data_IF_703326073165
#
_entry.id   IF_703326073165
#
_cell.length_a   1.000
_cell.length_b   1.000
_cell.length_c   1.000
_cell.angle_alpha   90.00
_cell.angle_beta   90.00
_cell.angle_gamma   90.00
#
_symmetry.space_group_name_H-M   'P 1'
#
loop_
_entity.id
_entity.type
_entity.pdbx_description
1 polymer ?
#
# COMPACT_ATOMS: atom_id res chain seq x y z
N UNK A 1 -16.55 -14.03 1.20
CA UNK A 1 -17.09 -12.40 1.65
C UNK A 1 -16.13 -11.79 2.01
N UNK A 2 -16.08 -9.74 2.06
CA UNK A 2 -15.60 -9.27 2.18
C UNK A 2 -16.01 -8.23 3.08
N UNK A 3 -15.35 -7.62 3.64
CA UNK A 3 -16.17 -6.35 4.76
C UNK A 3 -15.13 -5.57 4.68
N UNK A 4 -15.13 -4.09 5.21
CA UNK A 4 -14.36 -2.90 5.07
C UNK A 4 -15.11 -2.16 5.64
N UNK A 5 -14.64 -1.64 6.60
CA UNK A 5 -14.85 -0.29 7.70
C UNK A 5 -13.99 0.61 7.80
N UNK A 6 -14.36 1.88 7.68
CA UNK A 6 -13.40 2.97 7.37
C UNK A 6 -13.63 4.20 8.63
N UNK A 7 -12.41 4.59 9.02
CA UNK A 7 -12.37 5.33 10.20
C UNK A 7 -12.25 7.01 10.53
N UNK A 8 -13.30 7.67 9.70
CA UNK A 8 -12.90 9.03 8.85
C UNK A 8 -12.91 10.40 10.00
N UNK A 9 -13.31 9.72 11.60
CA UNK A 9 -12.12 10.30 12.61
C UNK A 9 -11.24 10.44 13.18
N UNK A 10 -10.12 9.93 12.47
CA UNK A 10 -9.00 9.18 12.65
C UNK A 10 -7.94 10.15 11.60
N UNK A 11 -8.03 11.33 11.26
CA UNK A 11 -7.58 11.94 9.94
C UNK A 11 -6.31 11.94 10.42
N UNK A 12 -5.22 11.81 9.45
CA UNK A 12 -3.79 12.39 9.13
C UNK A 12 -3.67 12.71 8.07
N UNK A 13 -2.60 13.37 8.19
CA UNK A 13 -2.18 14.51 6.70
C UNK A 13 -0.27 14.51 6.65
N UNK A 14 -0.22 13.90 5.52
CA UNK A 14 0.80 13.05 5.39
C UNK A 14 1.81 14.60 4.14
N UNK A 15 1.12 15.17 3.49
CA UNK A 15 1.20 16.55 2.75
C UNK A 15 -0.19 17.09 2.82
N UNK A 16 0.56 18.51 2.93
CA UNK A 16 -0.70 19.49 2.71
C UNK A 16 -1.85 19.38 1.26
N UNK A 17 -2.99 19.13 2.00
CA UNK A 17 -4.38 18.51 1.13
C UNK A 17 -4.95 17.54 0.73
N UNK A 18 -3.37 16.58 1.62
CA UNK A 18 -4.06 15.03 1.31
C UNK A 18 -3.85 14.53 2.57
N UNK A 19 -5.36 14.33 3.06
CA UNK A 19 -5.58 14.09 4.53
C UNK A 19 -5.56 12.20 4.06
N UNK A 20 -5.35 11.50 5.13
CA UNK A 20 -5.83 9.82 5.05
C UNK A 20 -6.25 9.51 6.23
N UNK A 21 -7.11 8.18 6.11
CA UNK A 21 -8.22 7.80 7.11
C UNK A 21 -7.83 6.53 6.93
N UNK A 22 -7.91 5.96 8.38
CA UNK A 22 -7.33 4.35 8.74
C UNK A 22 -8.74 3.89 7.87
N UNK A 23 -8.50 2.30 7.36
CA UNK A 23 -9.16 1.60 6.76
C UNK A 23 -9.04 0.33 7.13
N UNK A 24 -9.59 -0.58 7.55
CA UNK A 24 -9.84 -1.95 7.91
C UNK A 24 -10.50 -2.76 7.40
N UNK A 25 -10.27 -3.89 7.08
CA UNK A 25 -11.07 -5.32 6.24
C UNK A 25 -10.73 -6.74 7.11
N UNK A 26 -11.91 -7.38 6.29
CA UNK A 26 -11.86 -8.61 6.32
C UNK A 26 -12.03 -9.41 5.66
N UNK A 27 -11.25 -10.04 5.35
CA UNK A 27 -11.56 -11.43 4.49
C UNK A 27 -12.05 -13.15 5.33
N UNK A 28 -12.74 -13.47 4.05
CA UNK A 28 -13.17 -15.15 4.50
C UNK A 28 -13.24 -15.79 2.88
N UNK A 29 -12.84 -16.69 2.72
CA UNK A 29 -13.04 -17.81 1.81
C UNK A 29 -13.99 -18.71 1.59
N UNK A 30 -14.17 -18.96 0.57
CA UNK A 30 -15.97 -19.50 0.43
C UNK A 30 -15.43 -21.31 0.70
N UNK A 31 -14.58 -21.36 0.42
CA UNK A 31 -13.59 -23.08 0.66
C UNK A 31 -14.13 -23.45 2.13
N UNK A 32 -14.37 -24.51 2.16
CA UNK A 32 -14.72 -24.92 3.26
C UNK A 32 -13.69 -25.32 4.43
N UNK A 33 -12.02 -24.92 4.02
CA UNK A 33 -11.22 -24.99 4.56
C UNK A 33 -10.55 -23.37 5.06
N UNK A 34 -11.14 -21.98 5.18
CA UNK A 34 -11.09 -21.22 5.75
C UNK A 34 -10.38 -20.28 6.47
N UNK A 35 -9.63 -19.65 6.20
CA UNK A 35 -8.53 -18.90 6.37
C UNK A 35 -9.22 -17.27 6.68
N UNK A 36 -9.33 -17.14 7.98
CA UNK A 36 -10.08 -15.65 8.42
C UNK A 36 -8.21 -14.34 8.49
N UNK A 37 -8.58 -13.21 7.33
CA UNK A 37 -7.21 -12.73 8.00
C UNK A 37 -8.15 -11.37 7.76
N UNK A 38 -7.37 -10.92 8.34
CA UNK A 38 -7.67 -8.87 8.64
C UNK A 38 -6.41 -8.33 7.76
N UNK A 39 -6.67 -7.45 7.65
CA UNK A 39 -5.66 -6.11 6.85
C UNK A 39 -6.36 -5.07 7.15
N UNK A 40 -5.21 -3.96 7.61
CA UNK A 40 -5.50 -2.56 7.68
C UNK A 40 -4.55 -1.80 7.07
N UNK A 41 -5.36 -1.08 6.44
CA UNK A 41 -4.52 0.32 5.45
C UNK A 41 -4.88 1.55 5.44
N UNK A 42 -4.57 2.27 4.65
CA UNK A 42 -5.57 3.69 4.99
C UNK A 42 -6.19 4.24 3.65
N UNK A 43 -6.87 5.45 3.67
CA UNK A 43 -7.43 5.50 2.66
C UNK A 43 -7.46 6.86 2.14
N UNK A 44 -6.67 7.68 1.44
CA UNK A 44 -6.60 8.86 0.82
C UNK A 44 -7.35 9.47 0.33
N UNK A 45 -8.03 10.12 1.09
CA UNK A 45 -8.98 10.88 0.83
C UNK A 45 -9.14 12.09 -0.83
N UNK A 46 -8.44 12.58 -1.16
CA UNK A 46 -8.35 13.08 -2.07
C UNK A 46 -8.72 12.37 -3.34
N UNK A 47 -8.19 11.07 -3.38
CA UNK A 47 -8.23 10.80 -4.53
C UNK A 47 -9.08 8.79 -4.37
N UNK A 48 -9.51 8.47 -3.32
CA UNK A 48 -10.06 7.47 -2.60
C UNK A 48 -8.65 6.27 -2.66
N UNK A 49 -7.45 6.79 -2.90
CA UNK A 49 -6.63 5.43 -3.24
C UNK A 49 -6.42 4.72 -1.86
N UNK A 50 -6.58 3.44 -2.15
CA UNK A 50 -6.28 2.89 -1.19
C UNK A 50 -5.25 2.23 -1.36
N UNK A 51 -4.11 2.72 0.29
CA UNK A 51 -2.93 2.34 0.86
C UNK A 51 -2.92 1.19 1.76
N UNK A 52 -1.85 0.22 1.10
CA UNK A 52 -2.06 -0.97 2.49
C UNK A 52 -0.63 -0.70 3.10
N UNK A 53 -1.04 -0.81 4.47
CA UNK A 53 -0.33 -0.86 5.34
C UNK A 53 0.95 -2.03 5.62
N UNK A 54 2.28 -1.95 5.18
CA UNK A 54 2.47 -3.52 5.21
C UNK A 54 2.79 -4.53 6.49
N UNK A 55 2.62 -3.88 7.65
CA UNK A 55 2.17 -4.35 8.97
C UNK A 55 1.32 -5.64 8.95
N UNK A 56 0.77 -6.13 8.00
CA UNK A 56 -0.45 -6.97 7.86
C UNK A 56 -0.20 -8.15 9.24
N UNK A 57 -1.13 -7.42 10.07
CA UNK A 57 -1.18 -8.25 11.74
C UNK A 57 -2.52 -9.62 11.49
N UNK A 58 -1.73 -10.30 11.37
CA UNK A 58 -2.13 -11.76 11.93
C UNK A 58 -3.20 -12.18 10.66
N UNK A 59 -2.67 -13.09 9.39
CA UNK A 59 -3.69 -14.35 9.13
C UNK A 59 -4.35 -15.20 10.36
N UNK A 60 -5.74 -15.41 10.79
CA UNK A 60 -5.64 -15.65 11.96
C UNK A 60 -6.79 -16.88 11.47
N UNK A 61 -5.80 -18.27 10.92
CA UNK A 61 -6.85 -19.50 10.30
C UNK A 61 -7.20 -19.87 11.27
N UNK A 62 -8.91 -19.45 11.45
CA UNK A 62 -9.59 -20.00 12.25
C UNK A 62 -10.81 -20.93 11.52
N UNK A 63 -11.00 -22.17 11.93
CA UNK A 63 -12.42 -23.16 11.38
C UNK A 63 -13.44 -22.80 11.27
N UNK A 64 -14.53 -22.50 10.64
CA UNK A 64 -15.94 -22.24 10.63
C UNK A 64 -16.98 -22.64 11.50
N UNK A 65 -16.40 -23.37 12.57
CA UNK A 65 -16.90 -24.02 13.59
C UNK A 65 -16.92 -23.55 15.23
N UNK A 66 -15.67 -22.47 15.33
CA UNK A 66 -15.50 -22.18 16.09
C UNK A 66 -16.50 -20.20 16.30
N UNK A 67 -17.07 -20.33 17.66
CA UNK A 67 -17.85 -18.90 17.46
C UNK A 67 -16.77 -18.03 16.92
N UNK A 68 -17.48 -16.65 16.96
CA UNK A 68 -16.61 -15.40 16.59
C UNK A 68 -16.02 -14.90 18.01
N UNK A 69 -15.10 -14.39 18.15
CA UNK A 69 -14.53 -14.40 19.49
C UNK A 69 -14.63 -12.61 19.22
N UNK A 70 -15.12 -12.34 19.72
CA UNK A 70 -15.35 -10.49 19.43
C UNK A 70 -14.35 -10.05 20.70
N UNK A 71 -13.81 -10.40 20.98
CA UNK A 71 -12.36 -9.55 22.41
C UNK A 71 -11.67 -9.87 21.61
N UNK A 72 -11.37 -11.36 20.77
CA UNK A 72 -9.94 -11.07 19.74
C UNK A 72 -10.27 -10.22 18.82
N UNK A 73 -11.42 -10.27 18.24
CA UNK A 73 -11.58 -9.25 16.97
C UNK A 73 -11.39 -7.44 17.33
N UNK A 74 -11.72 -6.93 18.36
CA UNK A 74 -11.23 -5.82 19.28
C UNK A 74 -10.23 -5.54 19.24
N UNK A 75 -9.41 -6.58 19.70
CA UNK A 75 -7.96 -6.74 20.06
C UNK A 75 -7.32 -5.96 19.01
N UNK A 76 -8.02 -7.22 17.75
CA UNK A 76 -6.89 -6.89 16.48
C UNK A 76 -7.40 -6.08 15.93
N UNK A 77 -8.69 -5.11 16.08
CA UNK A 77 -8.61 -3.54 15.47
C UNK A 77 -7.25 -2.82 16.32
N UNK A 78 -7.98 -3.10 17.63
CA UNK A 78 -6.67 -1.91 18.27
C UNK A 78 -5.14 -2.10 17.95
N UNK A 79 -4.74 -3.23 17.82
CA UNK A 79 -3.54 -3.59 17.06
C UNK A 79 -3.22 -2.94 16.02
N UNK A 80 -4.37 -3.23 15.21
CA UNK A 80 -4.54 -2.31 13.35
C UNK A 80 -4.26 -0.71 13.51
N UNK A 81 -4.76 -0.51 14.60
CA UNK A 81 -5.00 1.44 14.75
C UNK A 81 -3.44 1.69 15.09
N UNK A 82 -2.55 0.72 15.97
CA UNK A 82 -1.52 1.51 16.21
C UNK A 82 -0.51 1.01 14.99
N UNK A 83 -0.74 -0.13 14.83
CA UNK A 83 0.23 -0.29 13.22
C UNK A 83 -0.12 0.73 12.20
N UNK A 84 -1.34 1.35 12.48
CA UNK A 84 -1.34 2.23 11.44
C UNK A 84 -1.07 3.72 11.59
N UNK A 85 -0.61 3.64 12.87
CA UNK A 85 0.12 5.11 13.39
C UNK A 85 1.21 5.01 12.88
N UNK A 86 2.11 3.80 13.69
CA UNK A 86 3.23 3.73 13.25
C UNK A 86 3.72 3.58 11.69
N UNK A 87 2.86 3.23 10.53
CA UNK A 87 3.25 3.45 9.15
C UNK A 87 2.89 4.41 8.82
N UNK A 88 2.05 5.44 9.16
CA UNK A 88 2.02 6.54 8.92
C UNK A 88 3.15 7.68 9.31
N UNK A 89 3.54 7.25 10.47
CA UNK A 89 5.28 8.00 10.52
C UNK A 89 6.31 7.33 9.54
N UNK A 90 5.99 6.17 8.89
CA UNK A 90 6.70 5.94 7.95
C UNK A 90 6.97 6.33 7.00
N UNK A 91 5.59 6.51 6.03
CA UNK A 91 4.96 7.07 5.32
C UNK A 91 5.00 8.75 5.30
N UNK A 92 5.31 9.95 6.62
CA UNK A 92 5.79 10.72 6.69
C UNK A 92 7.53 10.96 6.56
N UNK A 93 8.18 10.24 6.80
CA UNK A 93 9.32 10.20 6.24
C UNK A 93 9.78 9.71 4.44
N UNK A 94 8.80 8.85 3.83
CA UNK A 94 8.86 9.03 2.69
C UNK A 94 8.70 9.48 1.80
N UNK A 95 8.13 10.79 2.65
CA UNK A 95 7.69 12.47 1.47
C UNK A 95 9.21 13.44 1.73
N UNK A 96 10.47 12.62 2.23
CA UNK A 96 11.73 13.50 2.60
C UNK A 96 12.69 12.33 1.72
N UNK A 97 11.82 11.67 1.34
CA UNK A 97 12.90 10.17 0.28
C UNK A 97 12.52 11.23 -1.05
N UNK A 98 14.10 11.80 -1.27
CA UNK A 98 13.63 12.35 -3.22
C UNK A 98 14.50 11.08 -3.69
N UNK A 99 13.61 10.45 -4.85
CA UNK A 99 14.04 9.26 -5.87
C UNK A 99 14.60 10.07 -6.98
N UNK A 100 16.11 9.27 -7.14
CA UNK A 100 16.77 9.79 -8.50
C UNK A 100 16.31 8.27 -9.27
N UNK A 101 15.98 9.45 -10.64
CA UNK A 101 15.70 8.27 -11.98
C UNK A 101 16.18 6.12 -11.89
N UNK A 102 17.34 6.20 -11.48
CA UNK A 102 17.90 5.12 -11.27
C UNK A 102 17.18 4.64 -10.22
N UNK A 103 17.42 4.87 -9.13
CA UNK A 103 16.66 4.28 -8.46
C UNK A 103 15.17 3.98 -8.29
N UNK A 104 14.46 4.99 -8.86
CA UNK A 104 13.04 4.48 -9.25
C UNK A 104 13.31 3.42 -10.29
N UNK A 105 14.24 3.51 -11.65
CA UNK A 105 14.03 2.34 -12.04
C UNK A 105 14.21 0.63 -11.40
N UNK A 106 14.98 0.80 -10.08
CA UNK A 106 15.74 -0.25 -9.34
C UNK A 106 13.78 -0.73 -8.65
N UNK A 107 13.54 -0.09 -8.13
CA UNK A 107 12.27 -0.15 -7.37
C UNK A 107 11.33 -0.41 -8.30
N UNK A 108 11.30 0.01 -9.78
CA UNK A 108 10.23 -0.40 -10.32
C UNK A 108 10.28 -1.78 -10.59
N UNK A 109 11.54 -2.60 -11.24
CA UNK A 109 11.97 -3.74 -11.29
C UNK A 109 11.43 -4.54 -10.64
N UNK A 110 11.78 -4.54 -9.01
CA UNK A 110 11.43 -5.18 -8.05
C UNK A 110 9.63 -5.38 -7.77
N UNK A 111 9.06 -4.68 -8.36
CA UNK A 111 7.63 -4.81 -8.04
C UNK A 111 6.65 -5.20 -9.21
N UNK A 112 5.28 -5.89 -8.47
CA UNK A 112 4.77 -7.09 -8.87
C UNK A 112 4.42 -6.98 -10.47
N UNK A 113 4.67 -5.93 -11.23
CA UNK A 113 4.33 -5.54 -12.68
C UNK A 113 5.39 -5.78 -13.21
N UNK A 114 4.68 -6.04 -14.67
CA UNK A 114 5.81 -6.17 -16.03
C UNK A 114 6.31 -4.91 -16.78
N UNK A 115 7.35 -4.32 -17.48
CA UNK A 115 7.60 -3.45 -18.06
C UNK A 115 6.47 -2.51 -18.24
N UNK A 116 5.75 -3.00 -19.18
CA UNK A 116 4.55 -2.34 -19.70
C UNK A 116 3.68 -1.97 -18.84
N UNK A 117 3.49 -2.39 -17.69
CA UNK A 117 2.47 -2.10 -17.05
C UNK A 117 2.46 -1.00 -16.47
N UNK A 118 4.15 -1.10 -15.79
CA UNK A 118 4.77 -0.06 -15.18
C UNK A 118 4.81 0.88 -15.75
N UNK A 119 4.99 1.22 -17.09
CA UNK A 119 4.73 2.29 -18.27
C UNK A 119 4.35 2.78 -18.37
N UNK A 120 2.73 2.39 -18.69
CA UNK A 120 1.09 2.65 -18.05
C UNK A 120 0.89 3.18 -16.67
N UNK A 121 1.48 3.06 -15.58
CA UNK A 121 1.20 3.32 -14.16
C UNK A 121 1.94 4.80 -14.53
N UNK A 122 3.18 4.78 -14.83
CA UNK A 122 4.08 5.99 -14.97
C UNK A 122 3.26 7.07 -15.91
N UNK A 123 2.74 6.68 -16.91
CA UNK A 123 2.02 7.94 -17.70
C UNK A 123 0.38 8.13 -17.06
N UNK A 124 0.18 7.71 -16.16
CA UNK A 124 -1.20 7.90 -15.28
C UNK A 124 -0.88 9.24 -14.93
N UNK A 125 -2.18 10.51 -15.00
CA UNK A 125 -2.02 11.36 -14.44
C UNK A 125 -2.64 11.06 -12.84
N UNK A 126 -1.34 11.58 -11.38
CA UNK A 126 -1.88 11.35 -10.13
C UNK A 126 -3.09 12.43 -9.95
N UNK A 127 -4.16 11.86 -9.50
CA UNK A 127 -5.36 12.39 -9.18
C UNK A 127 -5.58 13.23 -8.26
N UNK A 128 -4.64 13.84 -7.62
CA UNK A 128 -4.60 14.69 -6.69
C UNK A 128 -3.85 16.24 -7.78
N UNK A 129 -2.86 15.82 -8.65
CA UNK A 129 -2.57 16.62 -8.96
C UNK A 129 -2.55 17.07 -10.25
N UNK A 130 -3.19 16.27 -10.98
CA UNK A 130 -3.67 15.99 -12.37
C UNK A 130 -2.16 16.26 -13.42
N UNK A 131 -0.94 15.79 -12.58
CA UNK A 131 0.41 15.33 -13.10
C UNK A 131 1.03 13.97 -13.48
N UNK A 132 1.87 13.82 -14.32
CA UNK A 132 2.09 12.32 -14.35
C UNK A 132 3.58 12.31 -13.87
N UNK A 133 3.63 11.27 -13.19
CA UNK A 133 4.83 10.82 -12.23
C UNK A 133 5.93 10.75 -13.39
N UNK A 134 5.69 10.42 -14.67
CA UNK A 134 6.98 10.40 -15.65
C UNK A 134 7.44 11.55 -15.32
N UNK A 135 6.50 12.85 -15.59
CA UNK A 135 6.93 14.42 -15.84
C UNK A 135 7.58 14.57 -14.28
N UNK A 136 7.05 14.72 -13.26
CA UNK A 136 7.68 14.39 -12.18
C UNK A 136 9.40 13.90 -12.16
N UNK A 137 9.31 12.47 -12.67
CA UNK A 137 10.53 12.22 -12.35
C UNK A 137 12.12 12.61 -13.28
N UNK A 138 11.05 13.01 -14.33
CA UNK A 138 12.24 13.59 -15.22
C UNK A 138 12.52 15.11 -14.43
N UNK A 139 12.01 15.86 -13.80
CA UNK A 139 12.21 16.99 -12.93
C UNK A 139 12.59 16.70 -11.55
N UNK A 140 13.23 15.44 -10.96
CA UNK A 140 13.92 15.18 -9.69
C UNK A 140 13.18 15.51 -9.01
N UNK A 141 11.69 15.39 -8.88
CA UNK A 141 10.65 15.87 -8.23
C UNK A 141 9.85 14.76 -7.23
N UNK A 142 10.08 13.71 -7.62
CA UNK A 142 9.83 12.76 -7.04
C UNK A 142 9.85 12.20 -5.61
N UNK A 143 9.30 11.95 -4.76
CA UNK A 143 9.89 11.35 -3.36
C UNK A 143 8.96 9.81 -3.70
N UNK A 144 9.67 8.88 -2.56
CA UNK A 144 9.12 7.42 -2.35
C UNK A 144 7.93 7.88 -1.95
N UNK A 145 6.58 8.24 -1.53
CA UNK A 145 5.71 8.13 -1.40
C UNK A 145 4.64 8.90 -2.36
N UNK A 146 5.18 9.37 -3.15
CA UNK A 146 4.50 9.55 -4.32
C UNK A 146 4.37 8.87 -5.32
N UNK A 147 5.26 7.79 -5.59
CA UNK A 147 5.93 6.52 -6.44
C UNK A 147 5.04 5.77 -5.75
N UNK A 148 4.87 5.60 -4.42
CA UNK A 148 4.06 4.91 -3.55
C UNK A 148 2.58 4.79 -4.08
N UNK A 149 1.94 6.57 -3.96
CA UNK A 149 0.62 6.18 -3.97
C UNK A 149 0.53 6.20 -5.32
N UNK A 150 1.45 6.08 -6.98
CA UNK A 150 0.96 6.25 -8.67
C UNK A 150 0.80 4.62 -8.44
N UNK A 151 1.10 3.70 -7.38
CA UNK A 151 0.99 2.61 -7.85
C UNK A 151 0.28 1.87 -7.12
N UNK A 152 -0.38 2.44 -5.78
CA UNK A 152 -1.76 2.33 -5.66
C UNK A 152 -2.67 3.30 -5.70
N UNK A 153 -3.00 3.83 -6.50
CA UNK A 153 -3.96 4.78 -7.23
C UNK A 153 -4.64 3.38 -8.58
N UNK A 154 -3.20 3.59 -9.41
CA UNK A 154 -3.43 2.07 -10.26
C UNK A 154 -4.08 1.00 -9.65
N UNK A 155 -3.78 0.55 -8.99
CA UNK A 155 -4.22 -1.21 -7.91
C UNK A 155 -5.99 -0.71 -7.40
N UNK A 156 -6.08 0.73 -7.07
CA UNK A 156 -7.43 1.05 -6.80
C UNK A 156 -8.23 1.07 -7.77
N UNK A 157 -8.10 2.34 -8.85
CA UNK A 157 -8.79 2.54 -10.04
C UNK A 157 -8.97 1.62 -11.39
N UNK A 158 -7.85 1.04 -11.60
CA UNK A 158 -7.27 -0.39 -12.88
C UNK A 158 -7.28 -1.31 -12.50
N UNK A 159 -7.70 -1.79 -11.63
CA UNK A 159 -7.99 -3.54 -11.04
C UNK A 159 -8.69 -3.05 -10.44
N UNK A 160 -9.82 -4.14 -11.22
CA UNK A 160 -11.52 -4.40 -11.02
C UNK A 160 -11.65 -5.65 -9.57
N UNK A 161 -10.71 -6.91 -9.94
CA UNK A 161 -10.77 -7.31 -8.55
C UNK A 161 -10.13 -7.35 -7.44
N UNK A 162 -11.05 -7.11 -6.41
CA UNK A 162 -10.73 -6.90 -5.03
C UNK A 162 -9.66 -7.38 -4.86
N UNK A 163 -9.47 -9.44 -5.02
CA UNK A 163 -8.46 -10.10 -4.43
C UNK A 163 -7.49 -9.61 -4.90
N UNK A 164 -7.07 -9.76 -6.25
CA UNK A 164 -5.98 -8.98 -6.86
C UNK A 164 -5.51 -7.66 -6.26
N UNK A 165 -6.36 -6.69 -6.20
CA UNK A 165 -6.22 -5.44 -5.44
C UNK A 165 -5.00 -5.39 -4.38
N UNK A 166 -5.97 -6.63 -3.08
CA UNK A 166 -5.48 -6.84 -1.97
C UNK A 166 -4.01 -7.38 -2.18
N UNK A 167 -3.90 -8.57 -3.02
CA UNK A 167 -2.86 -9.46 -3.25
C UNK A 167 -1.52 -8.34 -4.05
N UNK A 168 -1.88 -7.83 -4.90
CA UNK A 168 -0.97 -6.81 -5.08
C UNK A 168 -0.57 -5.77 -4.60
N UNK A 169 -1.47 -5.16 -3.71
CA UNK A 169 -0.89 -3.73 -2.77
C UNK A 169 -0.29 -4.13 -1.78
N UNK A 170 -0.29 -5.17 -0.97
CA UNK A 170 0.57 -6.10 -0.10
C UNK A 170 2.01 -6.30 -0.58
N UNK A 171 2.30 -6.72 -2.01
CA UNK A 171 3.17 -6.85 -2.50
C UNK A 171 4.33 -5.61 -3.37
N UNK A 172 3.25 -4.37 -3.30
CA UNK A 172 3.56 -3.43 -3.57
C UNK A 172 4.67 -2.77 -1.81
N UNK A 173 3.56 -2.38 -0.82
CA UNK A 173 3.85 -2.21 0.15
C UNK A 173 5.12 -2.55 0.53
N UNK A 174 5.11 -4.51 0.47
CA UNK A 174 6.37 -5.01 0.87
C UNK A 174 7.72 -4.19 0.10
N UNK A 175 7.53 -3.96 -1.09
CA UNK A 175 8.77 -3.44 -1.76
C UNK A 175 9.62 -2.09 -1.34
N UNK A 176 8.58 -0.98 -1.08
CA UNK A 176 8.16 0.09 -0.50
C UNK A 176 8.58 0.37 0.69
N UNK A 177 8.59 -0.80 1.14
CA UNK A 177 8.75 -0.76 3.11
C UNK A 177 10.33 -1.48 3.10
N UNK A 178 10.73 -1.76 1.63
CA UNK A 178 12.17 -2.63 2.16
C UNK A 178 13.43 -1.68 0.74
N UNK A 179 12.73 -0.45 0.23
CA UNK A 179 13.05 0.43 -0.38
C UNK A 179 14.79 -0.35 -1.07
N UNK A 180 15.54 0.53 0.49
CA UNK A 180 16.81 0.63 0.77
C UNK A 180 17.17 -0.73 0.81
N UNK A 181 17.02 -1.60 1.41
CA UNK A 181 17.47 -3.13 0.73
C UNK A 181 17.52 -3.51 -0.60
N UNK A 182 16.29 -3.57 -1.56
CA UNK A 182 16.25 -3.37 -2.76
C UNK A 182 17.33 -2.30 -3.69
N UNK A 183 17.78 -0.88 -3.41
CA UNK A 183 18.66 -0.50 -3.96
C UNK A 183 19.83 -1.06 -3.88
N UNK A 184 20.33 -1.73 -2.01
CA UNK A 184 21.45 -2.35 -2.04
C UNK A 184 21.96 -3.73 -2.84
N UNK A 185 20.70 -4.43 -2.98
CA UNK A 185 21.13 -6.00 -4.07
C UNK A 185 21.19 -4.97 -5.16
N UNK A 186 20.88 -4.38 -5.67
CA UNK A 186 21.01 -3.77 -7.20
C UNK A 186 22.49 -3.69 -7.51
N UNK A 187 22.94 -2.74 -6.49
CA UNK A 187 24.41 -2.27 -6.45
C UNK A 187 25.15 -3.46 -6.52
N UNK A 188 25.30 -4.70 -5.39
CA UNK A 188 26.10 -5.94 -5.62
C UNK A 188 25.94 -6.50 -7.00
N UNK A 189 24.78 -6.23 -7.72
CA UNK A 189 24.87 -7.47 -8.94
C UNK A 189 25.75 -6.77 -10.03
N UNK A 190 25.76 -5.29 -10.14
CA UNK A 190 26.20 -4.56 -10.69
C UNK A 190 28.04 -5.00 -10.75
N UNK A 191 28.41 -5.07 -9.93
CA UNK A 191 30.11 -5.10 -9.37
C UNK A 191 30.72 -6.43 -10.03
N UNK A 192 29.96 -7.49 -10.20
CA UNK A 192 29.76 -9.36 -10.01
C UNK A 192 30.29 -9.83 -11.46
#
# INVERSE_FOLDING_TARGET
>A
CYITADFPECKEELKPGRPLTPKAGVRNSNDLTLEFSRWFGAMELVCANGMVAFKINQSASKKHRQNLDIDFEIKGVIEGMNDFAEQTDIWKNWVDVQLASADAEVIMAALPFGSRHNEEILALPETGTGDKVSDWLAGGKVNLYDMYGIYTQFLTHNVESDMVRVTKGEEVARVFHNYEQVLQRSARKSEG
#
